data_IF_818685248222
#
_entry.id   IF_818685248222
#
_cell.length_a   1.000
_cell.length_b   1.000
_cell.length_c   1.000
_cell.angle_alpha   90.00
_cell.angle_beta   90.00
_cell.angle_gamma   90.00
#
_symmetry.space_group_name_H-M   'P 1'
#
loop_
_entity.id
_entity.type
_entity.pdbx_description
1 polymer ?
#
# COMPACT_ATOMS: atom_id res chain seq x y z
N UNK A 1 20.46 -28.57 0.04
CA UNK A 1 20.25 -27.50 -1.57
C UNK A 1 19.95 -28.20 -2.78
N UNK A 2 21.08 -29.12 -3.19
CA UNK A 2 20.93 -30.56 -4.53
C UNK A 2 20.05 -31.13 -4.19
N UNK A 3 19.46 -31.69 -2.78
CA UNK A 3 17.98 -32.64 -2.67
C UNK A 3 16.92 -31.53 -2.38
N UNK A 4 16.94 -30.43 -2.43
CA UNK A 4 15.87 -29.20 -2.52
C UNK A 4 15.42 -29.09 -3.75
N UNK A 5 16.60 -28.74 -4.76
CA UNK A 5 16.38 -28.28 -6.00
C UNK A 5 15.58 -29.86 -6.72
N UNK A 6 16.13 -31.20 -6.46
CA UNK A 6 15.47 -32.32 -6.82
C UNK A 6 14.03 -32.58 -6.55
N UNK A 7 13.68 -32.47 -5.07
CA UNK A 7 12.41 -32.65 -4.83
C UNK A 7 11.80 -31.40 -5.44
N UNK A 8 11.95 -30.08 -5.35
CA UNK A 8 10.96 -29.06 -6.32
C UNK A 8 10.60 -29.29 -7.35
N UNK A 9 12.35 -29.78 -8.28
CA UNK A 9 11.94 -30.34 -10.19
C UNK A 9 10.58 -31.23 -9.55
N UNK A 10 10.45 -32.89 -8.86
CA UNK A 10 9.70 -33.80 -9.02
C UNK A 10 8.21 -32.97 -8.65
N UNK A 11 8.41 -32.20 -7.64
CA UNK A 11 6.66 -31.79 -7.46
C UNK A 11 6.36 -30.83 -8.41
N UNK A 12 7.01 -30.18 -9.13
CA UNK A 12 6.85 -29.24 -10.64
C UNK A 12 6.31 -30.29 -11.76
N UNK A 13 6.76 -31.19 -11.93
CA UNK A 13 6.41 -32.55 -12.29
C UNK A 13 5.02 -32.89 -12.42
N UNK A 14 4.89 -33.34 -11.24
CA UNK A 14 3.89 -34.13 -10.67
C UNK A 14 2.36 -32.62 -10.86
N UNK A 15 3.08 -31.90 -10.45
CA UNK A 15 1.96 -30.42 -10.98
C UNK A 15 1.49 -30.02 -12.32
N UNK A 16 2.67 -30.04 -13.26
CA UNK A 16 2.53 -30.22 -14.28
C UNK A 16 1.29 -31.31 -15.00
N UNK A 17 1.83 -32.85 -14.31
CA UNK A 17 1.01 -33.82 -15.11
C UNK A 17 -0.80 -33.77 -14.87
N UNK A 18 -0.54 -33.22 -13.36
CA UNK A 18 -1.80 -33.03 -13.50
C UNK A 18 -2.68 -31.75 -13.85
N UNK A 19 -1.68 -31.23 -14.29
CA UNK A 19 -2.39 -29.52 -14.71
C UNK A 19 -2.90 -30.41 -16.39
N UNK A 20 -2.16 -31.06 -16.77
CA UNK A 20 -2.20 -31.90 -18.50
C UNK A 20 -3.77 -33.28 -17.93
N UNK A 21 -3.55 -33.24 -16.74
CA UNK A 21 -5.04 -34.35 -17.40
C UNK A 21 -6.27 -33.41 -16.50
N UNK A 22 -6.16 -32.47 -16.02
CA UNK A 22 -7.13 -31.00 -15.72
C UNK A 22 -7.51 -30.46 -17.44
N UNK A 23 -6.86 -30.63 -18.54
CA UNK A 23 -6.48 -30.06 -19.60
C UNK A 23 -7.10 -30.96 -20.65
N UNK A 24 -7.29 -32.18 -20.03
CA UNK A 24 -7.44 -33.10 -21.27
C UNK A 24 -9.52 -33.52 -20.73
N UNK A 25 -10.06 -33.12 -19.33
CA UNK A 25 -11.62 -33.02 -19.40
C UNK A 25 -12.16 -32.14 -20.22
N UNK A 26 -12.00 -31.05 -20.70
CA UNK A 26 -12.81 -30.71 -21.52
C UNK A 26 -12.82 -31.45 -22.82
N UNK A 27 -12.14 -32.18 -23.57
CA UNK A 27 -12.12 -32.81 -24.42
C UNK A 27 -13.00 -34.16 -24.56
N UNK A 28 -13.30 -34.96 -23.09
CA UNK A 28 -13.75 -35.93 -23.16
C UNK A 28 -15.14 -35.03 -22.94
N UNK A 29 -15.44 -34.50 -22.30
CA UNK A 29 -16.85 -33.75 -21.95
C UNK A 29 -17.70 -33.50 -23.55
N UNK A 30 -16.82 -32.35 -23.93
CA UNK A 30 -17.07 -32.59 -25.96
C UNK A 30 -17.84 -33.22 -26.78
N UNK A 31 -16.62 -34.65 -26.77
CA UNK A 31 -16.42 -36.11 -27.40
C UNK A 31 -17.80 -36.63 -26.66
N UNK A 32 -18.04 -36.74 -25.44
CA UNK A 32 -19.34 -37.58 -25.22
C UNK A 32 -20.66 -37.03 -25.00
N UNK A 33 -20.59 -35.47 -24.98
CA UNK A 33 -22.12 -34.73 -25.33
C UNK A 33 -22.27 -34.89 -26.92
N UNK A 34 -21.34 -34.81 -27.72
CA UNK A 34 -21.40 -35.06 -29.71
C UNK A 34 -22.12 -36.37 -29.63
N UNK A 35 -21.55 -37.16 -29.30
CA UNK A 35 -22.17 -38.96 -29.11
C UNK A 35 -23.49 -38.41 -28.89
N UNK A 36 -23.71 -38.17 -27.41
CA UNK A 36 -25.19 -37.74 -27.32
C UNK A 36 -26.13 -37.33 -27.97
N UNK A 37 -25.70 -36.17 -28.39
CA UNK A 37 -26.88 -35.50 -29.34
C UNK A 37 -26.62 -36.22 -31.20
N UNK A 38 -25.77 -36.77 -31.37
CA UNK A 38 -26.11 -37.99 -32.48
C UNK A 38 -27.08 -39.12 -32.44
N UNK A 39 -26.98 -39.23 -31.34
CA UNK A 39 -27.67 -40.73 -30.59
C UNK A 39 -29.06 -40.62 -30.85
N UNK A 40 -29.10 -38.98 -30.30
CA UNK A 40 -30.74 -38.31 -29.77
C UNK A 40 -31.18 -37.99 -31.80
N UNK A 41 -30.49 -37.34 -32.24
CA UNK A 41 -30.87 -36.92 -33.68
C UNK A 41 -31.06 -38.13 -34.95
N UNK A 42 -30.64 -39.15 -34.60
CA UNK A 42 -30.74 -40.48 -35.19
C UNK A 42 -32.34 -40.82 -34.67
N UNK A 43 -32.28 -41.01 -33.33
CA UNK A 43 -33.13 -41.76 -33.20
C UNK A 43 -34.73 -40.46 -33.09
N UNK A 44 -34.73 -39.50 -33.56
CA UNK A 44 -35.61 -38.41 -33.78
C UNK A 44 -35.60 -38.49 -35.98
N UNK A 45 -34.67 -38.81 -36.10
CA UNK A 45 -34.86 -39.58 -37.46
C UNK A 45 -35.87 -40.66 -37.45
N UNK A 46 -35.58 -41.47 -36.72
CA UNK A 46 -35.62 -42.95 -37.16
C UNK A 46 -37.67 -42.98 -36.49
N UNK A 47 -37.99 -42.33 -35.59
CA UNK A 47 -39.22 -41.94 -35.10
C UNK A 47 -40.00 -41.23 -36.70
N UNK A 48 -39.27 -40.21 -37.26
CA UNK A 48 -40.05 -39.46 -38.19
C UNK A 48 -40.12 -40.35 -39.56
N UNK A 49 -38.97 -41.23 -40.09
CA UNK A 49 -39.25 -42.05 -40.86
C UNK A 49 -40.81 -43.66 -40.60
N UNK A 50 -40.81 -43.77 -39.37
CA UNK A 50 -41.60 -44.57 -38.62
C UNK A 50 -42.82 -43.90 -39.07
N UNK A 51 -43.40 -42.90 -38.68
CA UNK A 51 -44.30 -42.06 -38.78
C UNK A 51 -44.77 -42.04 -40.50
N UNK A 52 -43.78 -41.57 -41.29
CA UNK A 52 -43.96 -41.04 -43.20
C UNK A 52 -44.47 -42.92 -43.05
N UNK A 53 -43.75 -43.84 -42.63
CA UNK A 53 -44.30 -45.31 -43.32
C UNK A 53 -45.62 -45.89 -42.84
N UNK A 54 -45.93 -45.19 -41.84
CA UNK A 54 -47.45 -45.73 -41.34
C UNK A 54 -48.34 -44.81 -41.92
N UNK A 55 -47.98 -43.77 -42.41
CA UNK A 55 -48.81 -42.88 -43.62
C UNK A 55 -48.63 -43.29 -44.88
N UNK A 56 -47.72 -43.99 -45.43
CA UNK A 56 -47.79 -44.63 -46.81
C UNK A 56 -48.25 -46.22 -46.70
N UNK A 57 -48.38 -47.23 -45.32
CA UNK A 57 -49.19 -48.22 -45.35
C UNK A 57 -50.75 -48.10 -45.59
N UNK A 58 -50.95 -47.45 -45.90
CA UNK A 58 -52.66 -47.47 -45.71
C UNK A 58 -53.44 -47.76 -47.77
N UNK A 59 -52.35 -47.98 -48.44
CA UNK A 59 -52.93 -48.35 -49.81
C UNK A 59 -53.11 -49.98 -50.31
N UNK A 60 -53.85 -50.52 -49.32
CA UNK A 60 -54.77 -51.83 -49.78
C UNK A 60 -55.88 -51.96 -50.62
N UNK A 61 -55.37 -52.15 -52.28
CA UNK A 61 -56.49 -52.40 -52.55
C UNK A 61 -57.74 -53.56 -52.38
N UNK A 62 -58.82 -53.51 -52.16
CA UNK A 62 -59.52 -54.00 -51.96
C UNK A 62 -61.19 -54.32 -52.70
N UNK A 63 -61.15 -54.30 -54.07
CA UNK A 63 -62.79 -54.26 -54.39
C UNK A 63 -63.94 -54.98 -53.95
N UNK A 64 -64.81 -54.10 -53.47
CA UNK A 64 -66.41 -55.31 -53.49
C UNK A 64 -67.47 -54.09 -53.61
N UNK A 65 -68.23 -53.99 -54.28
CA UNK A 65 -69.15 -53.90 -55.07
C UNK A 65 -70.68 -54.18 -54.09
N UNK A 66 -71.50 -53.08 -53.59
CA UNK A 66 -72.88 -52.69 -53.33
C UNK A 66 -73.31 -51.98 -52.95
N UNK A 67 -74.81 -51.37 -53.07
CA UNK A 67 -75.78 -50.56 -53.32
C UNK A 67 -76.28 -50.16 -52.19
N UNK A 68 -76.62 -48.52 -52.41
CA UNK A 68 -77.57 -48.00 -51.50
C UNK A 68 -77.99 -47.94 -50.23
N UNK A 69 -78.10 -46.94 -48.88
CA UNK A 69 -78.89 -45.83 -49.35
C UNK A 69 -78.48 -45.50 -47.85
N UNK A 70 -79.24 -43.87 -47.79
CA UNK A 70 -79.60 -43.13 -46.69
C UNK A 70 -78.48 -42.29 -46.12
N UNK A 71 -78.14 -41.24 -46.73
CA UNK A 71 -77.34 -39.68 -46.15
C UNK A 71 -77.79 -39.86 -44.78
N UNK A 72 -77.23 -39.16 -43.68
CA UNK A 72 -77.83 -38.81 -42.80
C UNK A 72 -77.66 -36.87 -42.91
N UNK A 73 -78.59 -36.33 -43.09
CA UNK A 73 -78.15 -34.51 -43.19
C UNK A 73 -77.45 -34.40 -41.77
N UNK A 74 -76.35 -33.95 -41.70
CA UNK A 74 -75.65 -33.06 -40.53
C UNK A 74 -75.99 -31.98 -40.86
N UNK A 75 -76.53 -31.06 -39.66
CA UNK A 75 -76.97 -29.85 -39.42
C UNK A 75 -75.81 -29.42 -39.84
N UNK A 76 -75.67 -28.11 -40.45
CA UNK A 76 -74.81 -27.14 -41.40
C UNK A 76 -74.20 -26.88 -39.92
N UNK A 77 -74.62 -26.14 -38.58
CA UNK A 77 -73.99 -25.75 -37.64
C UNK A 77 -72.86 -26.04 -37.59
N UNK A 78 -73.07 -28.04 -37.10
CA UNK A 78 -71.55 -28.51 -36.29
C UNK A 78 -70.15 -28.89 -37.25
N UNK A 79 -70.70 -28.32 -38.79
CA UNK A 79 -69.51 -28.63 -39.45
C UNK A 79 -68.67 -26.68 -38.99
N UNK A 80 -69.68 -26.27 -39.56
CA UNK A 80 -68.72 -24.93 -39.56
C UNK A 80 -67.77 -24.60 -38.26
N UNK A 81 -68.10 -25.27 -37.24
CA UNK A 81 -67.64 -24.97 -35.74
C UNK A 81 -66.38 -26.10 -35.37
N UNK A 82 -66.18 -27.43 -36.03
CA UNK A 82 -65.53 -28.14 -36.35
C UNK A 82 -64.38 -27.62 -37.54
N UNK A 83 -64.60 -27.01 -38.55
CA UNK A 83 -64.06 -26.79 -39.45
C UNK A 83 -63.08 -24.96 -38.94
N UNK A 84 -63.56 -24.34 -38.02
CA UNK A 84 -63.07 -23.17 -37.26
C UNK A 84 -62.27 -23.53 -36.17
N UNK A 85 -62.60 -24.27 -35.84
CA UNK A 85 -61.37 -25.28 -34.68
C UNK A 85 -59.93 -25.91 -35.40
N UNK A 86 -60.43 -26.71 -35.98
CA UNK A 86 -59.31 -26.94 -36.87
C UNK A 86 -58.33 -25.97 -37.90
N UNK A 87 -58.96 -24.84 -38.06
CA UNK A 87 -58.20 -23.56 -38.19
C UNK A 87 -57.42 -23.17 -37.37
N UNK A 88 -58.15 -22.65 -36.02
CA UNK A 88 -57.47 -21.79 -35.07
C UNK A 88 -56.28 -23.36 -34.82
N UNK A 89 -56.61 -24.78 -34.59
CA UNK A 89 -55.21 -25.35 -34.04
C UNK A 89 -54.19 -24.98 -35.19
N UNK A 90 -54.56 -25.58 -36.62
CA UNK A 90 -53.87 -24.72 -37.43
C UNK A 90 -52.77 -23.89 -37.39
N UNK A 91 -52.86 -22.77 -37.31
CA UNK A 91 -52.95 -21.50 -37.45
C UNK A 91 -52.18 -21.37 -35.89
N UNK A 92 -52.72 -21.90 -34.66
CA UNK A 92 -52.19 -21.64 -33.58
C UNK A 92 -50.47 -22.75 -33.68
N UNK A 93 -50.52 -23.81 -34.48
CA UNK A 93 -49.29 -25.15 -34.88
C UNK A 93 -48.10 -23.83 -35.55
N UNK A 94 -48.89 -23.61 -36.62
CA UNK A 94 -48.44 -22.75 -37.59
C UNK A 94 -46.98 -21.42 -36.56
N UNK A 95 -48.05 -20.68 -36.15
CA UNK A 95 -47.21 -19.74 -35.09
C UNK A 95 -46.74 -20.24 -33.90
N UNK A 96 -46.44 -20.88 -33.47
CA UNK A 96 -45.38 -22.10 -33.02
C UNK A 96 -44.68 -22.48 -33.24
N UNK A 97 -44.34 -22.81 -34.58
CA UNK A 97 -43.25 -22.99 -35.80
C UNK A 97 -42.82 -21.79 -36.05
N UNK A 98 -43.54 -20.66 -36.25
CA UNK A 98 -42.69 -19.48 -36.82
C UNK A 98 -41.81 -18.89 -35.57
N UNK A 99 -42.29 -19.67 -34.11
CA UNK A 99 -41.93 -19.10 -33.12
C UNK A 99 -40.34 -19.68 -32.75
N UNK A 100 -40.68 -21.13 -33.01
CA UNK A 100 -39.26 -21.90 -32.60
C UNK A 100 -38.25 -21.54 -33.87
N UNK A 101 -38.59 -21.49 -35.10
CA UNK A 101 -38.27 -21.26 -36.07
C UNK A 101 -36.78 -19.59 -35.80
N UNK A 102 -37.90 -19.13 -35.50
CA UNK A 102 -37.28 -17.24 -35.18
C UNK A 102 -35.99 -17.64 -34.00
N UNK A 103 -36.62 -18.79 -32.59
CA UNK A 103 -35.86 -18.91 -31.43
C UNK A 103 -34.37 -19.61 -32.25
N UNK A 104 -34.55 -20.61 -32.81
CA UNK A 104 -33.73 -21.42 -33.79
C UNK A 104 -32.70 -20.39 -34.35
N UNK A 105 -33.17 -19.42 -35.35
CA UNK A 105 -32.23 -18.84 -35.73
C UNK A 105 -31.41 -17.61 -34.77
N UNK A 106 -32.28 -17.38 -33.77
CA UNK A 106 -31.03 -16.77 -32.63
C UNK A 106 -30.08 -17.55 -32.26
N UNK A 107 -30.40 -18.43 -31.56
CA UNK A 107 -29.47 -19.66 -31.33
C UNK A 107 -28.44 -19.51 -31.77
N UNK A 108 -28.57 -19.99 -33.13
CA UNK A 108 -27.54 -19.87 -34.52
C UNK A 108 -26.53 -18.81 -34.74
N UNK A 109 -27.27 -17.66 -34.57
CA UNK A 109 -26.47 -16.84 -34.72
C UNK A 109 -25.44 -16.45 -33.47
N UNK A 110 -26.52 -16.44 -31.94
CA UNK A 110 -25.81 -16.09 -30.82
C UNK A 110 -24.11 -17.71 -30.69
N UNK A 111 -24.67 -18.42 -31.38
CA UNK A 111 -23.47 -19.91 -31.38
C UNK A 111 -23.07 -18.92 -32.31
N UNK A 112 -22.90 -18.59 -33.30
CA UNK A 112 -22.13 -18.30 -34.45
C UNK A 112 -21.09 -16.92 -33.59
N UNK A 113 -21.61 -15.81 -32.90
CA UNK A 113 -20.87 -15.00 -32.33
C UNK A 113 -19.72 -15.43 -31.23
N UNK A 114 -20.09 -16.68 -30.44
CA UNK A 114 -19.45 -17.03 -29.40
C UNK A 114 -18.40 -17.57 -30.19
N UNK A 115 -18.33 -18.73 -31.36
CA UNK A 115 -17.39 -19.40 -31.84
C UNK A 115 -16.63 -18.21 -32.62
N UNK A 116 -16.83 -17.12 -33.01
CA UNK A 116 -15.88 -15.86 -33.36
C UNK A 116 -15.29 -15.21 -32.50
N UNK A 117 -15.73 -14.98 -31.40
CA UNK A 117 -15.21 -14.59 -30.25
C UNK A 117 -14.40 -15.39 -29.58
N UNK A 118 -14.04 -17.20 -29.86
CA UNK A 118 -13.68 -17.90 -29.30
C UNK A 118 -12.41 -17.70 -30.33
N UNK A 119 -12.41 -17.79 -31.59
CA UNK A 119 -11.31 -17.72 -32.16
C UNK A 119 -10.50 -16.74 -32.33
N UNK A 120 -11.12 -15.30 -31.63
CA UNK A 120 -10.22 -14.43 -31.72
C UNK A 120 -9.10 -13.99 -30.33
N UNK A 121 -9.94 -15.47 -29.40
CA UNK A 121 -9.47 -15.41 -28.19
C UNK A 121 -8.09 -16.76 -28.59
N UNK A 122 -8.49 -17.34 -29.20
CA UNK A 122 -7.21 -18.60 -29.68
C UNK A 122 -5.90 -17.28 -30.39
N UNK A 123 -6.54 -16.73 -31.26
CA UNK A 123 -5.51 -15.96 -31.62
C UNK A 123 -4.89 -14.87 -31.21
N UNK A 124 -5.33 -14.31 -30.16
CA UNK A 124 -4.62 -13.68 -29.18
C UNK A 124 -3.69 -14.06 -28.48
N UNK A 125 -4.21 -15.66 -27.71
CA UNK A 125 -3.16 -16.13 -26.88
C UNK A 125 -1.89 -16.88 -27.80
N UNK A 126 -1.95 -17.03 -29.23
CA UNK A 126 -0.96 -17.38 -30.11
C UNK A 126 0.04 -15.96 -30.13
N UNK A 127 -0.79 -15.01 -30.29
CA UNK A 127 0.29 -14.02 -30.50
C UNK A 127 1.06 -13.84 -28.67
N UNK A 128 0.46 -13.78 -27.72
CA UNK A 128 0.82 -13.68 -26.75
C UNK A 128 2.02 -14.90 -26.15
N UNK A 129 1.70 -15.93 -26.67
CA UNK A 129 2.76 -17.07 -27.00
C UNK A 129 3.82 -16.89 -27.36
N UNK A 130 4.00 -16.10 -28.53
CA UNK A 130 4.70 -16.03 -29.47
C UNK A 130 5.57 -14.57 -28.77
N UNK A 131 5.05 -13.61 -28.19
CA UNK A 131 5.66 -12.55 -27.44
C UNK A 131 6.66 -13.50 -26.13
N UNK A 132 5.64 -13.94 -25.59
CA UNK A 132 6.81 -14.67 -24.39
C UNK A 132 7.96 -15.51 -24.67
N UNK A 133 7.67 -15.99 -25.92
CA UNK A 133 8.93 -16.69 -26.50
C UNK A 133 9.91 -15.91 -26.78
N UNK A 134 9.86 -14.71 -27.75
CA UNK A 134 10.23 -13.59 -28.25
C UNK A 134 11.37 -13.02 -27.01
N UNK A 135 10.70 -12.78 -25.59
CA UNK A 135 11.54 -12.15 -24.28
C UNK A 135 12.06 -13.41 -23.67
N UNK A 136 11.85 -14.31 -23.95
CA UNK A 136 12.70 -15.37 -23.39
C UNK A 136 13.71 -15.81 -24.30
N UNK A 137 14.04 -15.50 -25.22
CA UNK A 137 15.14 -15.78 -26.17
C UNK A 137 15.42 -14.63 -26.11
N UNK A 138 14.97 -13.40 -25.77
CA UNK A 138 16.31 -12.15 -25.46
C UNK A 138 16.83 -11.88 -24.04
N UNK A 139 15.95 -12.43 -22.95
CA UNK A 139 16.53 -12.65 -21.69
C UNK A 139 17.53 -13.76 -21.94
N UNK A 140 17.52 -15.14 -22.37
CA UNK A 140 18.42 -15.69 -22.01
C UNK A 140 19.95 -14.93 -23.53
N UNK A 141 19.72 -14.42 -24.17
CA UNK A 141 20.63 -13.60 -25.08
C UNK A 141 21.33 -12.78 -23.94
N UNK A 142 20.31 -12.11 -23.69
CA UNK A 142 21.18 -11.18 -22.33
C UNK A 142 22.15 -11.69 -21.09
N UNK A 143 21.91 -12.09 -20.66
CA UNK A 143 22.08 -13.23 -19.75
C UNK A 143 23.44 -13.78 -19.96
N UNK A 144 23.49 -14.26 -21.35
CA UNK A 144 24.75 -14.66 -22.36
C UNK A 144 25.83 -13.72 -22.44
N UNK A 145 25.07 -12.32 -23.22
CA UNK A 145 25.81 -11.03 -22.70
C UNK A 145 26.39 -11.16 -21.78
N UNK A 146 25.92 -11.17 -20.92
CA UNK A 146 26.32 -10.71 -19.34
C UNK A 146 27.19 -11.29 -18.64
N UNK A 147 27.04 -12.39 -18.91
CA UNK A 147 28.07 -14.12 -18.63
C UNK A 147 29.46 -13.94 -19.98
N UNK A 148 29.46 -13.30 -20.97
CA UNK A 148 30.60 -12.64 -21.62
C UNK A 148 31.13 -11.41 -21.65
N UNK A 149 30.24 -10.67 -20.56
CA UNK A 149 31.03 -9.45 -20.02
C UNK A 149 32.45 -10.17 -19.62
N UNK A 150 33.73 -9.64 -19.94
CA UNK A 150 34.97 -10.64 -19.75
C UNK A 150 35.67 -9.44 -18.23
N UNK A 151 34.98 -8.77 -17.80
CA UNK A 151 35.25 -7.66 -16.54
C UNK A 151 34.91 -7.83 -15.33
N UNK A 152 33.92 -8.80 -15.06
CA UNK A 152 33.90 -9.22 -13.83
C UNK A 152 34.97 -8.74 -12.26
N UNK A 153 36.32 -9.23 -13.01
CA UNK A 153 37.45 -8.74 -11.85
C UNK A 153 37.41 -7.50 -11.69
N UNK A 154 37.49 -6.78 -12.99
CA UNK A 154 37.90 -5.03 -13.15
C UNK A 154 36.67 -4.71 -12.21
N UNK A 155 35.47 -5.18 -11.95
CA UNK A 155 34.21 -4.50 -11.03
C UNK A 155 34.44 -5.35 -9.93
N UNK A 156 34.75 -6.11 -9.75
CA UNK A 156 35.45 -6.67 -8.29
C UNK A 156 36.40 -5.68 -7.69
N UNK A 157 37.52 -5.06 -8.24
CA UNK A 157 38.37 -4.68 -7.80
C UNK A 157 37.98 -2.46 -7.71
N UNK A 158 37.02 -2.50 -8.80
CA UNK A 158 36.38 -1.24 -8.72
C UNK A 158 35.76 -1.03 -7.04
N UNK A 159 34.65 -2.10 -7.30
CA UNK A 159 34.32 -2.26 -5.77
C UNK A 159 35.19 -2.55 -4.30
N UNK A 160 35.74 -3.47 -4.35
CA UNK A 160 36.98 -3.12 -3.34
C UNK A 160 37.64 -2.06 -2.87
N UNK A 161 37.48 -1.21 -3.98
CA UNK A 161 38.58 -0.18 -4.18
C UNK A 161 37.88 0.95 -2.95
N UNK A 162 36.14 0.97 -3.62
CA UNK A 162 35.29 2.10 -2.69
C UNK A 162 35.14 1.37 -1.98
N UNK A 163 35.10 -0.08 -1.25
CA UNK A 163 34.50 0.11 0.13
C UNK A 163 36.08 0.09 0.77
N UNK A 164 37.04 0.21 0.43
CA UNK A 164 38.77 0.40 1.04
C UNK A 164 38.07 2.06 1.17
N UNK A 165 37.68 2.92 0.32
CA UNK A 165 37.45 4.48 1.05
C UNK A 165 36.57 4.86 1.50
N UNK A 166 35.59 3.63 1.74
CA UNK A 166 34.36 3.94 2.30
C UNK A 166 34.77 3.59 3.85
N UNK A 167 35.55 2.39 4.31
CA UNK A 167 36.11 2.08 5.26
C UNK A 167 36.91 3.24 5.93
N UNK A 168 37.97 3.89 5.11
CA UNK A 168 38.54 5.01 5.45
C UNK A 168 37.68 6.36 5.94
N UNK A 169 36.86 6.17 5.01
CA UNK A 169 36.22 8.20 5.34
C UNK A 169 35.74 7.79 6.63
N UNK A 170 34.85 6.15 6.98
CA UNK A 170 34.37 5.98 8.15
C UNK A 170 35.61 6.09 9.61
N UNK A 171 36.73 5.54 9.94
CA UNK A 171 37.66 5.53 10.54
C UNK A 171 38.12 7.30 10.82
N UNK A 172 38.18 7.77 9.65
CA UNK A 172 38.18 9.43 9.97
C UNK A 172 36.89 10.17 10.45
N UNK A 173 35.99 9.70 10.31
CA UNK A 173 34.95 10.44 10.93
C UNK A 173 34.55 10.22 12.34
N UNK A 174 34.97 8.57 12.82
CA UNK A 174 35.18 8.26 14.36
C UNK A 174 36.42 8.95 14.94
N UNK A 175 37.26 9.02 13.92
CA UNK A 175 38.52 9.78 14.78
C UNK A 175 37.95 11.18 15.18
N UNK A 176 37.58 11.87 14.02
CA UNK A 176 37.27 13.21 14.63
C UNK A 176 36.11 13.49 15.45
N UNK A 177 35.26 12.68 15.73
CA UNK A 177 33.77 12.78 16.48
C UNK A 177 34.75 12.29 18.35
N UNK A 178 35.44 11.19 18.02
CA UNK A 178 36.47 10.95 19.12
C UNK A 178 36.72 12.09 19.81
N UNK A 179 37.93 12.80 18.99
CA UNK A 179 38.25 13.74 19.22
C UNK A 179 37.61 15.16 19.72
N UNK A 180 36.39 15.24 19.47
CA UNK A 180 35.26 16.73 19.80
C UNK A 180 35.30 16.10 20.81
N UNK A 181 34.05 14.61 21.39
CA UNK A 181 34.22 14.93 22.24
C UNK A 181 35.07 14.28 23.21
N UNK A 182 36.55 14.14 23.23
CA UNK A 182 37.43 14.78 24.26
C UNK A 182 37.43 16.11 24.37
N UNK A 183 37.87 16.66 23.13
CA UNK A 183 38.03 17.98 23.62
C UNK A 183 36.57 18.68 24.68
N UNK A 184 35.19 18.15 24.14
CA UNK A 184 33.82 18.74 24.66
C UNK A 184 34.18 18.13 26.36
N UNK A 185 34.66 17.01 26.46
CA UNK A 185 34.59 16.81 27.83
C UNK A 185 35.89 17.67 28.62
N UNK A 186 36.64 18.14 27.89
CA UNK A 186 38.10 18.74 28.57
C UNK A 186 37.32 20.00 28.67
N UNK A 187 36.82 20.55 27.99
CA UNK A 187 36.11 21.78 28.48
C UNK A 187 35.20 21.57 29.38
N UNK A 188 34.28 20.72 29.40
CA UNK A 188 32.86 21.20 30.64
C UNK A 188 33.96 20.51 32.01
N UNK A 189 35.01 19.65 32.26
CA UNK A 189 35.82 19.49 33.58
C UNK A 189 36.70 20.83 33.42
N UNK A 190 36.96 21.64 32.33
CA UNK A 190 37.77 23.03 33.06
C UNK A 190 36.33 24.11 33.41
N UNK A 191 35.56 24.32 32.71
CA UNK A 191 34.20 25.49 33.15
C UNK A 191 33.91 24.67 34.84
N UNK A 192 34.34 23.49 34.89
CA UNK A 192 33.29 22.83 36.23
C UNK A 192 34.20 23.03 37.30
N UNK A 193 35.73 22.93 37.18
CA UNK A 193 36.90 23.67 38.07
C UNK A 193 36.85 24.87 38.03
N UNK A 194 36.53 25.66 37.15
CA UNK A 194 36.52 27.05 37.51
C UNK A 194 34.95 27.77 38.48
N UNK A 195 33.63 26.77 37.86
CA UNK A 195 32.57 27.43 38.73
C UNK A 195 32.88 26.88 40.25
N UNK A 196 33.66 25.85 40.73
CA UNK A 196 34.19 25.20 42.01
C UNK A 196 34.68 26.28 42.36
N UNK A 197 36.14 27.15 42.02
CA UNK A 197 36.89 27.67 42.48
C UNK A 197 36.14 29.46 42.42
N UNK A 198 35.33 29.55 41.68
CA UNK A 198 34.45 31.19 42.29
C UNK A 198 33.56 30.41 43.42
N UNK A 199 32.29 29.42 43.55
CA UNK A 199 31.62 28.77 44.73
C UNK A 199 32.89 28.73 45.93
N UNK A 200 33.65 28.69 45.72
CA UNK A 200 34.61 28.88 46.98
C UNK A 200 34.88 30.03 47.28
N UNK A 201 34.92 30.87 46.64
CA UNK A 201 35.85 32.49 46.30
C UNK A 201 34.52 33.18 46.76
N UNK A 202 33.20 32.98 46.35
CA UNK A 202 31.97 33.41 47.00
C UNK A 202 31.52 32.92 48.53
N UNK A 203 32.07 31.54 48.89
CA UNK A 203 31.79 31.01 50.36
C UNK A 203 33.11 31.67 51.57
N UNK A 204 33.65 32.04 50.87
CA UNK A 204 34.88 33.11 51.48
C UNK A 204 34.72 34.44 51.63
N UNK A 205 33.89 34.76 50.67
CA UNK A 205 33.80 36.61 51.00
C UNK A 205 32.64 36.41 51.59
N UNK A 206 31.46 35.35 51.57
CA UNK A 206 30.48 35.61 52.52
C UNK A 206 31.32 35.61 54.14
N UNK A 207 31.91 34.10 54.23
CA UNK A 207 32.45 34.24 55.60
C UNK A 207 33.14 35.65 56.14
N UNK A 208 33.83 35.86 55.18
CA UNK A 208 34.65 37.17 55.73
C UNK A 208 33.62 38.50 56.04
N UNK A 209 32.53 38.03 55.27
CA UNK A 209 31.13 39.75 55.20
C UNK A 209 31.11 39.33 56.51
N UNK A 210 30.77 38.30 56.63
CA UNK A 210 29.89 37.88 57.83
C UNK A 210 30.75 37.85 59.55
N UNK A 211 32.21 38.14 59.16
CA UNK A 211 33.18 38.24 60.70
C UNK A 211 33.11 39.43 60.53
N UNK A 212 33.37 40.38 59.68
CA UNK A 212 32.72 41.98 59.44
C UNK A 212 32.09 42.57 60.20
N UNK A 213 30.48 41.87 59.90
CA UNK A 213 29.67 42.14 60.37
C UNK A 213 29.47 42.01 61.66
N UNK A 214 29.92 40.70 62.21
CA UNK A 214 30.04 39.95 63.80
C UNK A 214 31.03 41.44 64.58
N UNK A 215 32.22 41.77 63.76
CA UNK A 215 32.77 42.38 64.45
C UNK A 215 32.44 44.06 64.30
N UNK A 216 31.97 44.81 63.75
CA UNK A 216 31.27 45.85 63.68
C UNK A 216 29.79 45.68 64.84
N UNK A 217 28.88 44.41 64.74
CA UNK A 217 28.02 44.60 66.04
C UNK A 217 28.82 44.91 67.26
N UNK A 218 29.71 43.50 67.30
CA UNK A 218 30.73 43.68 68.59
C UNK A 218 30.94 45.32 68.81
N UNK A 219 31.46 45.98 67.89
CA UNK A 219 32.24 47.24 68.23
C UNK A 219 31.28 48.54 68.16
N UNK A 220 30.23 48.27 67.98
CA UNK A 220 29.09 48.98 68.00
C UNK A 220 28.66 48.81 69.35
N UNK A 221 28.37 47.54 70.12
CA UNK A 221 27.87 46.93 71.31
C UNK A 221 28.46 48.02 72.36
N UNK A 222 28.86 49.20 72.34
CA UNK A 222 29.38 49.74 73.67
C UNK A 222 28.08 50.72 73.99
N UNK A 223 27.58 50.75 75.74
CA UNK A 223 26.80 51.13 76.06
C UNK A 223 26.78 52.71 76.00
N UNK A 224 26.44 53.54 74.87
CA UNK A 224 26.23 54.71 75.47
C UNK A 224 24.69 55.20 74.27
N UNK A 225 24.25 56.20 75.53
CA UNK A 225 23.10 56.86 75.48
C UNK A 225 23.23 57.98 74.13
N UNK A 226 21.64 57.89 73.61
CA UNK A 226 20.60 59.22 73.19
C UNK A 226 21.53 59.64 71.74
N UNK A 227 20.43 60.16 70.89
CA UNK A 227 20.40 60.84 69.92
C UNK A 227 20.67 60.32 68.52
N UNK A 228 19.90 60.69 67.15
CA UNK A 228 18.33 61.48 67.56
C UNK A 228 18.57 62.13 65.58
N UNK A 229 18.07 62.22 64.94
CA UNK A 229 17.62 62.51 63.81
C UNK A 229 18.53 62.50 62.56
N UNK A 230 17.92 61.84 61.72
CA UNK A 230 18.01 63.04 60.15
C UNK A 230 17.78 62.39 59.09
N UNK A 231 16.98 61.94 58.66
CA UNK A 231 16.51 61.48 56.65
C UNK A 231 17.26 62.54 55.60
N UNK A 232 17.77 62.48 54.72
CA UNK A 232 17.40 63.16 53.77
C UNK A 232 16.80 62.52 52.55
N UNK A 233 16.30 63.38 51.75
CA UNK A 233 15.41 63.24 51.17
C UNK A 233 15.25 63.36 48.89
N UNK A 234 14.12 62.92 48.65
CA UNK A 234 13.56 63.03 47.15
C UNK A 234 14.99 62.63 45.87
N UNK A 235 14.46 62.54 44.51
CA UNK A 235 13.54 62.78 44.06
C UNK A 235 13.05 62.26 42.42
N UNK A 236 12.03 61.37 41.98
CA UNK A 236 11.48 62.58 40.92
C UNK A 236 10.31 61.13 40.76
N UNK A 237 8.88 61.62 41.06
CA UNK A 237 8.07 61.41 39.89
C UNK A 237 8.13 62.09 38.29
N UNK A 238 7.66 60.93 37.50
CA UNK A 238 7.17 61.60 36.52
C UNK A 238 5.63 60.89 36.31
N UNK A 239 4.66 61.65 36.23
CA UNK A 239 3.65 61.42 35.39
C UNK A 239 2.76 60.25 34.03
N UNK A 240 1.83 59.90 34.53
CA UNK A 240 1.10 59.17 33.40
C UNK A 240 0.33 59.59 32.25
N UNK A 241 0.88 58.66 31.50
CA UNK A 241 -0.09 58.36 30.22
C UNK A 241 -0.04 57.15 29.35
N UNK A 242 -0.96 56.55 28.87
CA UNK A 242 -0.59 55.51 28.02
C UNK A 242 -1.20 53.91 29.20
N UNK A 243 -2.36 53.49 29.30
CA UNK A 243 -2.65 52.29 29.70
C UNK A 243 -2.48 51.62 28.28
N UNK A 244 -1.08 51.08 27.49
CA UNK A 244 -0.94 49.69 27.43
C UNK A 244 -0.72 48.60 28.34
N UNK A 245 -1.60 47.77 28.51
CA UNK A 245 -0.75 46.74 29.06
C UNK A 245 0.08 45.72 28.46
N UNK A 246 1.29 46.60 28.46
CA UNK A 246 3.35 46.29 28.23
C UNK A 246 3.05 44.79 29.20
N UNK A 247 2.75 44.00 28.69
CA UNK A 247 3.17 42.57 29.16
C UNK A 247 4.70 42.81 29.46
N UNK A 248 4.35 43.01 31.02
CA UNK A 248 6.54 42.74 31.05
C UNK A 248 6.89 41.65 30.64
N UNK A 249 8.58 42.09 30.36
CA UNK A 249 9.47 40.58 30.01
C UNK A 249 9.26 39.84 31.23
N UNK A 250 8.76 39.71 32.01
CA UNK A 250 8.89 38.73 32.81
C UNK A 250 7.27 37.77 32.97
N UNK A 251 5.97 38.60 32.27
CA UNK A 251 4.88 38.06 31.79
C UNK A 251 5.17 36.87 30.78
N UNK A 252 6.06 37.48 29.66
CA UNK A 252 6.21 36.31 28.91
C UNK A 252 7.16 35.53 28.83
N UNK A 253 8.29 35.55 30.06
CA UNK A 253 9.35 34.89 30.47
C UNK A 253 8.42 33.46 30.84
N UNK A 254 7.18 34.04 32.21
CA UNK A 254 6.43 33.42 32.58
C UNK A 254 5.32 32.86 31.79
N UNK A 255 5.18 33.11 30.65
CA UNK A 255 4.21 32.20 29.48
C UNK A 255 4.94 31.28 28.84
N UNK A 256 6.44 31.54 28.53
CA UNK A 256 7.56 29.92 28.00
C UNK A 256 7.37 29.23 28.85
N UNK A 257 7.58 29.48 30.69
CA UNK A 257 7.92 28.22 31.83
C UNK A 257 6.54 27.91 31.53
N UNK A 258 5.73 28.67 31.55
CA UNK A 258 4.04 27.65 31.57
C UNK A 258 3.83 26.75 29.99
N UNK A 259 4.68 27.55 29.02
CA UNK A 259 4.64 26.24 27.82
C UNK A 259 5.70 25.43 27.82
N UNK A 260 6.76 25.36 28.75
CA UNK A 260 7.70 24.47 28.49
C UNK A 260 7.17 23.44 29.69
N UNK A 261 6.73 23.61 30.51
CA UNK A 261 6.00 22.63 31.03
C UNK A 261 5.24 21.70 30.82
N UNK A 262 3.92 22.67 30.13
CA UNK A 262 2.95 21.96 29.64
C UNK A 262 3.59 20.91 28.19
N UNK A 263 4.16 21.26 27.61
CA UNK A 263 5.32 20.48 26.60
C UNK A 263 5.86 19.31 27.57
N UNK A 264 6.23 19.81 28.88
CA UNK A 264 7.49 18.53 29.43
C UNK A 264 6.10 17.31 29.96
N UNK A 265 5.41 18.13 30.36
CA UNK A 265 3.79 16.74 30.88
C UNK A 265 2.90 15.90 29.58
N UNK A 266 2.99 16.71 28.31
CA UNK A 266 2.60 16.19 26.94
C UNK A 266 4.14 14.84 26.73
N UNK A 267 4.94 15.22 26.64
CA UNK A 267 6.59 14.17 26.46
C UNK A 267 5.93 13.27 27.38
N UNK A 268 5.78 13.28 29.19
CA UNK A 268 5.79 12.39 29.74
C UNK A 268 4.26 11.65 29.23
N UNK A 269 3.18 12.10 29.28
CA UNK A 269 1.96 11.37 28.74
C UNK A 269 2.53 10.32 27.20
N UNK A 270 2.61 11.05 26.56
CA UNK A 270 3.07 10.27 24.98
C UNK A 270 4.21 8.64 25.30
N UNK A 271 5.43 9.02 26.55
CA UNK A 271 5.92 8.21 26.94
C UNK A 271 5.78 7.38 27.55
N UNK A 272 4.70 7.52 28.56
CA UNK A 272 3.16 6.59 29.20
C UNK A 272 2.52 5.74 27.98
N UNK A 273 1.99 6.11 27.18
CA UNK A 273 1.50 5.97 26.02
C UNK A 273 1.77 4.82 25.49
N UNK A 274 3.43 5.39 24.85
CA UNK A 274 4.20 4.43 24.62
C UNK A 274 4.54 2.99 25.50
N UNK A 275 4.74 3.01 26.58
CA UNK A 275 4.64 2.25 27.37
C UNK A 275 3.94 1.15 27.88
N UNK A 276 2.63 1.91 27.73
CA UNK A 276 1.55 0.88 27.96
C UNK A 276 1.34 -0.08 26.69
N UNK A 277 1.79 0.14 25.01
CA UNK A 277 1.39 -0.31 24.21
C UNK A 277 2.39 -1.19 23.93
N UNK A 278 3.89 -0.76 24.95
CA UNK A 278 4.71 -1.61 24.49
C UNK A 278 4.67 -3.06 25.61
N UNK A 279 3.87 -2.58 26.81
CA UNK A 279 3.57 -4.04 28.13
C UNK A 279 2.52 -4.34 27.12
N UNK A 280 1.30 -3.85 26.75
CA UNK A 280 0.69 -4.68 26.28
C UNK A 280 1.18 -5.65 24.70
N UNK A 281 1.92 -5.22 24.09
CA UNK A 281 2.95 -6.17 22.97
C UNK A 281 2.94 -7.46 23.51
N UNK A 282 3.59 -7.43 24.97
CA UNK A 282 4.27 -7.93 25.97
C UNK A 282 3.54 -9.20 26.11
N UNK A 283 2.56 -8.71 26.56
CA UNK A 283 1.24 -9.18 26.82
C UNK A 283 1.11 -10.37 25.92
N UNK A 284 0.43 -9.54 25.34
CA UNK A 284 0.09 -10.62 23.32
C UNK A 284 1.31 -11.73 23.33
N UNK A 285 2.28 -11.19 23.31
CA UNK A 285 3.10 -12.54 23.05
C UNK A 285 3.31 -13.59 23.80
N UNK A 286 3.18 -12.96 25.29
CA UNK A 286 3.16 -14.12 26.47
C UNK A 286 2.02 -15.06 25.88
N UNK A 287 0.75 -14.27 26.41
CA UNK A 287 -0.32 -15.32 25.73
C UNK A 287 -0.37 -15.74 24.74
N UNK A 288 0.19 -15.61 23.36
CA UNK A 288 0.60 -16.33 22.26
C UNK A 288 2.00 -17.51 22.83
N UNK A 289 2.76 -17.24 23.94
CA UNK A 289 3.66 -18.33 24.19
C UNK A 289 2.84 -19.55 25.10
N UNK A 290 1.90 -18.93 25.71
CA UNK A 290 0.82 -20.06 26.69
C UNK A 290 0.19 -20.83 26.06
N UNK A 291 -0.53 -19.94 24.98
CA UNK A 291 -0.91 -20.77 23.81
C UNK A 291 -0.41 -22.08 22.99
N UNK A 292 1.10 -21.46 23.18
CA UNK A 292 1.78 -22.77 22.04
C UNK A 292 2.56 -23.66 22.87
N UNK A 293 2.35 -23.26 24.46
CA UNK A 293 2.88 -24.06 25.40
C UNK A 293 1.75 -25.37 25.99
N UNK A 294 0.58 -24.78 26.10
CA UNK A 294 -0.93 -25.44 25.99
C UNK A 294 -1.12 -26.41 25.07
N UNK A 295 -0.76 -26.04 23.83
CA UNK A 295 -0.98 -26.66 22.79
C UNK A 295 0.12 -28.28 22.63
N UNK A 296 1.18 -28.13 23.23
CA UNK A 296 2.22 -28.86 23.69
C UNK A 296 1.67 -29.81 24.67
N UNK A 297 1.26 -30.18 25.05
CA UNK A 297 0.66 -31.47 25.72
C UNK A 297 2.00 -32.21 25.95
N UNK A 298 2.40 -32.51 27.03
CA UNK A 298 3.97 -33.31 27.44
C UNK A 298 3.89 -34.76 26.67
N UNK A 299 4.96 -34.65 26.18
CA UNK A 299 5.78 -35.98 25.64
C UNK A 299 6.14 -36.76 27.02
N UNK A 300 6.03 -38.00 27.52
CA UNK A 300 6.55 -38.74 28.43
C UNK A 300 7.86 -39.23 28.09
N UNK A 301 8.18 -38.92 29.24
CA UNK A 301 10.17 -39.64 29.10
C UNK A 301 10.05 -40.94 28.37
N UNK A 302 10.90 -41.12 27.44
CA UNK A 302 11.64 -42.56 26.98
C UNK A 302 12.80 -43.37 27.66
N UNK A 303 12.19 -44.20 28.82
CA UNK A 303 13.56 -44.83 29.01
C UNK A 303 13.14 -45.96 28.31
N UNK A 304 14.87 -46.30 27.92
CA UNK A 304 15.29 -48.08 27.77
C UNK A 304 14.61 -48.81 26.08
N UNK A 305 15.45 -49.36 25.85
CA UNK A 305 16.22 -50.16 25.14
C UNK A 305 14.67 -51.47 24.67
N UNK A 306 15.50 -51.78 23.24
CA UNK A 306 15.53 -53.40 23.45
C UNK A 306 14.28 -54.00 22.23
N UNK A 307 15.41 -54.39 21.20
CA UNK A 307 14.81 -55.88 20.64
C UNK A 307 13.35 -56.21 19.91
N UNK A 308 13.77 -56.61 18.84
CA UNK A 308 12.51 -57.35 17.67
C UNK A 308 12.18 -58.38 18.08
N UNK A 309 11.03 -58.73 18.17
CA UNK A 309 10.06 -60.07 17.97
C UNK A 309 9.05 -59.87 17.55
N UNK A 310 8.57 -60.86 16.14
CA UNK A 310 7.54 -60.85 15.79
C UNK A 310 6.07 -61.88 16.70
N UNK A 311 5.15 -61.80 16.19
CA UNK A 311 3.76 -62.41 15.66
C UNK A 311 2.40 -61.94 15.87
N UNK A 312 1.52 -62.80 15.06
CA UNK A 312 0.56 -62.41 13.89
C UNK A 312 -0.77 -62.34 15.21
N UNK A 313 -1.83 -62.15 14.16
CA UNK A 313 -3.45 -62.48 14.23
C UNK A 313 -4.57 -61.18 15.24
N UNK A 314 -5.24 -61.72 14.18
CA UNK A 314 -6.70 -60.66 14.48
C UNK A 314 -7.01 -60.34 15.81
N UNK A 315 -7.66 -59.69 15.84
CA UNK A 315 -9.22 -59.23 16.36
C UNK A 315 -10.25 -57.73 16.09
N UNK A 316 -10.80 -57.87 15.35
CA UNK A 316 -11.86 -56.72 15.62
C UNK A 316 -11.56 -55.95 16.90
N UNK A 317 -12.00 -54.55 16.71
CA UNK A 317 -12.08 -53.48 17.78
C UNK A 317 -11.33 -51.63 17.05
N UNK A 318 -12.94 -51.20 16.46
CA UNK A 318 -12.56 -49.45 15.61
C UNK A 318 -12.34 -48.84 16.98
N UNK A 319 -11.07 -48.05 17.04
CA UNK A 319 -11.28 -46.75 17.35
C UNK A 319 -11.07 -45.53 16.49
N UNK A 320 -11.75 -44.96 16.25
CA UNK A 320 -11.73 -43.37 15.81
C UNK A 320 -11.07 -42.98 15.10
N UNK A 321 -10.92 -42.93 13.95
CA UNK A 321 -10.18 -42.14 12.75
C UNK A 321 -10.17 -40.45 12.83
N UNK A 322 -9.93 -40.04 14.51
CA UNK A 322 -9.88 -38.84 14.97
C UNK A 322 -8.95 -37.97 14.92
N UNK A 323 -7.67 -39.19 15.13
CA UNK A 323 -6.37 -38.43 15.08
C UNK A 323 -5.34 -38.27 14.15
N UNK A 324 -5.62 -38.23 13.37
CA UNK A 324 -5.09 -38.38 12.00
C UNK A 324 -5.37 -36.76 11.04
N UNK A 325 -6.62 -36.31 11.39
CA UNK A 325 -7.10 -35.15 11.04
C UNK A 325 -6.27 -33.71 11.71
N UNK A 326 -6.08 -33.83 13.40
CA UNK A 326 -5.17 -33.14 14.06
C UNK A 326 -3.86 -33.27 13.45
N UNK A 327 -3.50 -34.01 13.38
CA UNK A 327 -1.09 -33.84 13.09
C UNK A 327 -1.38 -33.70 11.97
N UNK A 328 -2.05 -33.29 10.69
CA UNK A 328 -1.73 -32.87 9.55
C UNK A 328 -2.92 -31.37 9.79
N UNK A 329 -3.53 -31.32 10.59
CA UNK A 329 -3.65 -29.73 10.65
C UNK A 329 -3.12 -28.62 11.53
N UNK A 330 -2.40 -29.66 12.66
CA UNK A 330 -1.18 -28.83 13.60
C UNK A 330 0.11 -28.72 12.28
N UNK A 331 0.62 -29.52 11.66
CA UNK A 331 1.64 -29.53 10.67
C UNK A 331 1.61 -28.45 9.65
N UNK A 332 0.42 -28.39 9.08
CA UNK A 332 0.29 -27.46 8.40
C UNK A 332 0.05 -26.05 8.57
N UNK A 333 -0.63 -26.08 10.29
CA UNK A 333 -0.64 -24.74 10.85
C UNK A 333 0.54 -24.71 11.56
N UNK A 334 1.84 -25.11 11.82
CA UNK A 334 3.41 -24.62 12.26
C UNK A 334 4.13 -24.49 10.99
N UNK A 335 3.41 -25.07 9.66
CA UNK A 335 3.77 -23.93 8.26
C UNK A 335 3.13 -22.94 8.21
N UNK A 336 2.06 -22.95 8.36
CA UNK A 336 1.53 -21.25 8.62
C UNK A 336 2.13 -20.51 8.79
N UNK A 337 2.46 -20.59 10.32
CA UNK A 337 3.07 -19.58 11.30
C UNK A 337 4.64 -19.61 11.14
N UNK A 338 5.26 -20.81 10.96
CA UNK A 338 6.90 -20.84 10.08
C UNK A 338 6.61 -19.06 8.61
N UNK A 339 5.98 -19.63 8.01
CA UNK A 339 5.47 -18.83 7.00
C UNK A 339 5.07 -16.99 7.14
N UNK A 340 4.48 -17.18 8.21
CA UNK A 340 3.91 -15.44 9.27
C UNK A 340 5.00 -15.06 9.37
N UNK A 341 5.84 -15.81 10.23
CA UNK A 341 7.35 -15.43 10.41
C UNK A 341 8.45 -14.90 9.72
N UNK A 342 8.58 -16.01 8.89
CA UNK A 342 8.98 -15.33 7.32
C UNK A 342 8.49 -14.47 6.84
N UNK A 343 7.15 -14.39 6.63
CA UNK A 343 6.81 -13.09 6.02
C UNK A 343 7.09 -11.68 7.50
N UNK A 344 6.96 -11.54 8.42
CA UNK A 344 7.20 -10.85 9.43
C UNK A 344 8.78 -10.11 9.41
N UNK A 345 9.78 -11.23 9.33
CA UNK A 345 11.25 -11.17 8.53
C UNK A 345 11.25 -10.21 7.93
N UNK A 346 10.76 -10.56 6.77
CA UNK A 346 10.85 -9.87 5.51
C UNK A 346 10.35 -8.31 5.73
N UNK A 347 9.15 -8.50 6.03
CA UNK A 347 8.57 -7.11 6.73
C UNK A 347 9.14 -6.02 7.43
N UNK A 348 10.07 -6.75 8.32
CA UNK A 348 10.37 -5.89 9.20
C UNK A 348 11.85 -5.31 8.38
N UNK A 349 12.26 -6.34 7.48
CA UNK A 349 13.51 -5.54 6.70
C UNK A 349 13.02 -4.77 5.45
N UNK A 350 12.05 -4.88 4.86
CA UNK A 350 11.18 -3.82 3.83
C UNK A 350 11.35 -3.00 4.99
N UNK A 351 10.86 -2.35 5.67
CA UNK A 351 10.70 -1.36 6.78
C UNK A 351 11.88 -0.78 7.32
N UNK A 352 12.35 -1.26 7.32
CA UNK A 352 14.00 -0.91 7.49
C UNK A 352 14.40 -0.11 6.16
N UNK A 353 14.14 -0.48 5.01
CA UNK A 353 14.85 -0.13 3.67
C UNK A 353 14.20 0.77 3.55
N UNK A 354 12.55 0.67 3.35
CA UNK A 354 12.17 2.46 3.28
C UNK A 354 12.56 3.02 4.31
N UNK A 355 12.82 2.76 5.88
CA UNK A 355 12.91 3.99 6.39
C UNK A 355 14.29 4.55 5.89
N UNK A 356 15.22 3.72 5.36
CA UNK A 356 17.16 3.87 5.07
C UNK A 356 16.50 4.58 3.98
N UNK A 357 15.50 4.35 2.30
CA UNK A 357 14.92 5.34 1.68
C UNK A 357 14.53 6.46 1.95
N UNK A 358 13.39 6.71 2.96
CA UNK A 358 12.77 7.48 3.65
C UNK A 358 13.94 8.63 4.04
N UNK A 359 15.00 8.24 4.37
CA UNK A 359 16.40 9.26 5.22
C UNK A 359 17.10 9.61 4.14
N UNK A 360 17.18 8.94 2.81
CA UNK A 360 18.46 8.85 1.90
C UNK A 360 17.64 10.30 0.85
N UNK A 361 15.92 9.93 0.79
CA UNK A 361 15.36 10.63 -0.11
C UNK A 361 15.39 12.26 0.82
N UNK A 362 14.88 11.91 2.41
CA UNK A 362 15.11 13.77 2.83
C UNK A 362 16.48 13.94 2.89
N UNK A 363 17.44 13.52 2.72
CA UNK A 363 18.67 13.76 2.76
C UNK A 363 18.97 14.48 1.01
N UNK A 364 18.43 13.88 -0.08
CA UNK A 364 18.56 14.14 -0.92
C UNK A 364 17.13 15.56 -1.15
N UNK A 365 16.52 15.81 -0.46
CA UNK A 365 15.72 16.73 -0.68
C UNK A 365 16.51 17.76 0.05
N UNK A 366 17.43 17.62 1.45
CA UNK A 366 17.89 18.81 2.12
C UNK A 366 19.51 18.89 1.32
N UNK A 367 19.72 18.69 0.38
CA UNK A 367 20.96 18.40 -0.46
C UNK A 367 20.25 18.89 -1.77
N UNK A 368 19.66 18.94 -2.02
CA UNK A 368 18.74 19.54 -2.93
C UNK A 368 17.89 20.67 -3.13
N UNK A 369 17.79 20.81 -1.65
CA UNK A 369 17.52 22.19 -1.08
C UNK A 369 17.69 23.71 -1.74
N UNK A 370 17.54 24.05 -2.87
CA UNK A 370 17.04 24.96 -3.86
C UNK A 370 15.72 25.10 -3.53
N UNK A 371 15.50 26.66 -3.30
CA UNK A 371 13.78 26.70 -3.34
C UNK A 371 12.69 26.07 -3.64
N UNK A 372 11.81 25.37 -3.27
CA UNK A 372 10.54 23.80 -3.50
C UNK A 372 10.26 24.14 -4.73
N UNK A 373 10.66 23.71 -5.51
CA UNK A 373 9.80 23.34 -6.94
C UNK A 373 8.08 23.11 -6.91
N UNK A 374 7.87 24.09 -6.06
CA UNK A 374 5.91 23.86 -6.31
C UNK A 374 5.62 25.25 -7.22
N UNK A 375 6.96 25.71 -8.27
CA UNK A 375 6.63 26.32 -8.95
C UNK A 375 6.20 26.27 -10.27
N UNK A 376 5.60 27.25 -11.14
CA UNK A 376 5.57 26.89 -12.80
C UNK A 376 7.10 26.98 -13.07
N UNK A 377 7.15 26.33 -14.04
CA UNK A 377 8.53 25.89 -14.64
C UNK A 377 8.98 27.29 -15.20
N UNK A 378 10.06 27.41 -15.54
CA UNK A 378 10.92 28.52 -16.23
C UNK A 378 10.70 29.19 -17.37
N UNK A 379 9.75 28.83 -17.60
CA UNK A 379 9.35 28.50 -19.70
C UNK A 379 7.78 29.09 -19.18
N UNK A 380 6.72 28.78 -18.32
CA UNK A 380 6.15 28.62 -18.14
C UNK A 380 5.51 30.39 -17.38
N UNK A 381 6.59 30.08 -15.96
CA UNK A 381 6.70 31.42 -15.08
C UNK A 381 7.14 32.90 -16.30
N UNK A 382 7.93 32.65 -17.22
CA UNK A 382 8.57 33.78 -18.41
C UNK A 382 6.95 33.94 -19.05
N UNK A 383 5.88 32.95 -19.57
CA UNK A 383 4.98 32.84 -20.05
C UNK A 383 3.78 34.04 -19.68
N UNK A 384 3.49 33.37 -18.54
CA UNK A 384 2.21 34.43 -17.20
C UNK A 384 3.04 35.79 -16.74
N UNK A 385 4.64 36.09 -16.65
CA UNK A 385 5.34 36.90 -16.80
C UNK A 385 4.60 38.19 -17.74
N UNK A 386 4.70 37.62 -19.05
CA UNK A 386 4.71 38.74 -20.17
C UNK A 386 3.54 38.65 -20.46
N UNK A 387 2.16 37.85 -20.26
CA UNK A 387 0.91 38.03 -20.26
C UNK A 387 0.28 39.17 -19.23
N UNK A 388 0.87 39.01 -17.97
CA UNK A 388 0.59 39.96 -16.74
C UNK A 388 1.32 41.20 -16.85
N UNK A 389 2.25 41.47 -17.33
CA UNK A 389 2.97 42.74 -18.21
C UNK A 389 2.19 43.92 -19.14
N UNK A 390 1.56 42.61 -20.13
CA UNK A 390 0.81 43.17 -21.18
C UNK A 390 -0.51 43.58 -20.83
N UNK A 391 -1.48 42.72 -19.43
CA UNK A 391 -2.53 42.72 -18.50
C UNK A 391 -2.60 44.55 -18.39
N UNK A 392 -1.00 44.40 -17.08
CA UNK A 392 -0.86 45.85 -16.44
C UNK A 392 -0.74 46.92 -17.58
N UNK A 393 -0.09 46.85 -18.45
CA UNK A 393 0.02 48.00 -19.93
C UNK A 393 -1.16 48.43 -20.70
N UNK A 394 -2.02 47.14 -20.33
CA UNK A 394 -3.50 47.75 -21.00
C UNK A 394 -4.35 47.77 -20.24
N UNK A 395 -4.25 47.76 -18.51
CA UNK A 395 -5.31 48.33 -17.70
C UNK A 395 -5.33 49.84 -17.54
N UNK A 396 -6.41 50.64 -17.99
CA UNK A 396 -5.88 52.30 -17.85
C UNK A 396 -5.96 52.52 -16.19
N UNK A 397 -6.12 51.33 -15.18
CA UNK A 397 -6.42 51.79 -13.82
C UNK A 397 -4.84 51.47 -12.61
N UNK A 398 -4.00 53.06 -12.84
CA UNK A 398 -2.91 52.98 -12.47
C UNK A 398 -3.28 52.59 -10.80
N UNK A 399 -4.49 52.57 -10.51
CA UNK A 399 -5.04 52.57 -8.38
C UNK A 399 -4.64 50.92 -8.40
N UNK A 400 -5.14 50.38 -9.35
CA UNK A 400 -5.04 49.02 -9.46
C UNK A 400 -3.95 48.27 -9.57
N UNK A 401 -3.04 48.72 -10.78
CA UNK A 401 -1.74 48.54 -11.36
C UNK A 401 -0.58 48.63 -9.82
N UNK A 402 -1.01 49.49 -9.34
CA UNK A 402 0.09 49.71 -8.26
C UNK A 402 0.10 49.24 -6.55
N UNK A 403 -1.35 48.68 -6.59
CA UNK A 403 -1.41 47.74 -5.35
C UNK A 403 -1.36 46.39 -5.84
N UNK A 404 -1.30 45.83 -6.75
CA UNK A 404 -0.77 44.48 -7.55
C UNK A 404 0.45 44.26 -8.06
N UNK A 405 1.37 45.39 -7.96
CA UNK A 405 2.65 45.38 -8.97
C UNK A 405 3.52 44.76 -7.22
N UNK A 406 3.25 45.34 -6.17
CA UNK A 406 4.41 44.55 -5.65
C UNK A 406 3.84 43.09 -4.72
N UNK A 407 2.95 42.81 -5.43
CA UNK A 407 2.38 41.11 -4.81
C UNK A 407 3.01 40.50 -6.30
N UNK A 408 2.30 41.08 -7.48
CA UNK A 408 3.10 40.04 -8.53
C UNK A 408 4.69 40.53 -8.60
N UNK A 409 5.32 41.25 -8.23
CA UNK A 409 6.75 41.02 -8.31
C UNK A 409 7.12 40.12 -7.55
N UNK A 410 6.78 40.32 -6.51
CA UNK A 410 7.09 39.07 -5.15
C UNK A 410 6.52 37.71 -5.98
N UNK A 411 5.44 37.13 -6.77
CA UNK A 411 5.04 36.45 -7.11
C UNK A 411 5.81 35.33 -8.50
N UNK A 412 6.16 36.58 -9.37
CA UNK A 412 6.54 36.13 -10.68
C UNK A 412 8.04 36.55 -10.83
N UNK A 413 8.75 37.39 -9.92
CA UNK A 413 10.00 37.82 -9.93
C UNK A 413 10.25 38.92 -11.29
N UNK A 414 9.72 39.97 -11.38
CA UNK A 414 9.60 40.76 -12.58
C UNK A 414 11.56 41.13 -12.70
N UNK A 415 11.50 41.22 -14.00
CA UNK A 415 12.51 41.72 -14.32
C UNK A 415 12.60 43.53 -14.30
N UNK A 416 14.05 43.99 -14.20
CA UNK A 416 13.98 45.65 -14.45
C UNK A 416 13.20 45.67 -15.62
N UNK A 417 13.40 44.91 -16.70
CA UNK A 417 12.95 45.69 -17.97
C UNK A 417 11.24 45.21 -18.15
N UNK A 418 10.43 44.47 -17.39
CA UNK A 418 9.70 44.40 -17.26
C UNK A 418 8.69 45.37 -15.88
N UNK A 419 9.53 45.89 -15.18
CA UNK A 419 9.22 47.06 -14.42
C UNK A 419 9.47 48.47 -15.29
N UNK A 420 9.99 48.35 -16.27
CA UNK A 420 10.32 49.59 -16.97
C UNK A 420 9.46 49.46 -17.95
N UNK A 421 8.78 48.76 -18.09
CA UNK A 421 7.57 48.56 -19.69
C UNK A 421 6.20 49.09 -18.85
N UNK A 422 6.46 48.47 -17.72
CA UNK A 422 4.69 48.97 -17.10
C UNK A 422 5.16 50.14 -16.87
N UNK A 423 6.10 50.96 -16.00
CA UNK A 423 6.19 52.59 -15.48
C UNK A 423 5.84 52.79 -16.49
N UNK A 424 6.96 52.64 -17.60
CA UNK A 424 6.28 53.88 -18.98
C UNK A 424 5.20 53.65 -19.50
N UNK A 425 4.51 52.54 -19.39
CA UNK A 425 3.12 52.23 -19.93
C UNK A 425 2.07 53.48 -19.06
N UNK A 426 2.11 53.10 -17.34
CA UNK A 426 1.85 54.48 -16.26
C UNK A 426 1.66 55.91 -16.63
N UNK A 427 3.19 55.69 -17.22
CA UNK A 427 3.59 57.48 -17.40
C UNK A 427 2.84 58.19 -18.56
N UNK A 428 2.98 56.92 -19.61
CA UNK A 428 1.96 57.72 -20.88
C UNK A 428 0.31 57.81 -20.82
N UNK A 429 -0.12 56.84 -19.84
CA UNK A 429 -1.44 57.12 -19.51
C UNK A 429 -1.88 58.42 -18.47
N UNK A 430 -0.92 59.00 -17.71
CA UNK A 430 -0.98 60.00 -16.73
C UNK A 430 -0.67 60.81 -17.99
N UNK A 431 -0.04 61.09 -18.74
CA UNK A 431 0.14 62.25 -19.72
C UNK A 431 -0.31 62.35 -21.06
N UNK A 432 -1.45 61.36 -21.16
CA UNK A 432 -2.69 61.81 -22.42
C UNK A 432 -4.43 61.88 -22.01
N UNK A 433 -4.25 62.07 -20.79
CA UNK A 433 -4.98 63.10 -19.59
C UNK A 433 -4.58 64.29 -19.19
#
# INVERSE_FOLDING_TARGET
>A
MRAQIADLTCRLDESNKQRALLEALPALYITQSQEFMYAHAIAAACLLVDAVLLSHSGGGSGQYKDTAATSPAMSPTLQSTTTESLQKTVKDQSDRLKEAHHSLRRLTNELQQRTEALHQQDENLADLKRRLAELEACNTSLKQQLMSVSNTDEWRHVQEELDQQLAQTRLEYESRESQLILQHSTEVQALKALHEREVQEMQREQRDAVAEAVQDALASSSPTLVRGGAHPPGIRDVSADDAHPCKSDDDAYLDLLNDYKAMEMRCAAVTKERDTIAAEQQMLLRELQELLECTVGALPASDANGTPTTSATAADGTPAAAGLVSLADTANLKEALRRIHAQRLTFVKLQEELMHSRREVMQLRRLKAGPPEDGLGAQQLQYVRSVVVQLLCSLSDIRVARHLLPVLSMLLKFTDDDLQAITKAMLQFTSSR
#
